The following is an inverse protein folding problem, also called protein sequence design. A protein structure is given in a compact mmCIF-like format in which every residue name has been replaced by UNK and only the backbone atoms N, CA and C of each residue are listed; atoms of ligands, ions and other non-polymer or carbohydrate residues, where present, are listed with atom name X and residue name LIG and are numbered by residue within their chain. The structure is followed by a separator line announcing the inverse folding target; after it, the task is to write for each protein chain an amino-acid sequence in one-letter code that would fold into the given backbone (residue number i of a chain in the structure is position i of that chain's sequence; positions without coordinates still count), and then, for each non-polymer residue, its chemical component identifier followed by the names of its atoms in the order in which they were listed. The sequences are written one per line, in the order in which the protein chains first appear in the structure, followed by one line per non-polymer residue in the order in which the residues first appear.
data_IF_399426811707
#
_entry.id   IF_399426811707
#
_cell.length_a   1.000
_cell.length_b   1.000
_cell.length_c   1.000
_cell.angle_alpha   90.00
_cell.angle_beta   90.00
_cell.angle_gamma   90.00
#
_symmetry.space_group_name_H-M   'P 1'
#
loop_
_entity.id
_entity.type
_entity.pdbx_description
1 polymer ?
#
# COMPACT_ATOMS: atom_id res chain seq x y z
N UNK A 1 11.10 -18.71 -13.93
CA UNK A 1 11.04 -17.07 -15.07
C UNK A 1 10.10 -16.25 -14.18
N UNK A 2 8.65 -16.72 -13.77
CA UNK A 2 7.97 -15.93 -13.25
C UNK A 2 8.12 -15.00 -11.94
N UNK A 3 8.66 -16.02 -11.00
CA UNK A 3 9.14 -15.43 -9.74
C UNK A 3 10.12 -14.50 -9.98
N UNK A 4 11.20 -14.79 -10.80
CA UNK A 4 12.25 -14.02 -10.96
C UNK A 4 11.80 -12.93 -11.65
N UNK A 5 10.38 -12.53 -12.58
CA UNK A 5 10.42 -11.60 -12.65
C UNK A 5 9.48 -10.53 -11.51
N UNK A 6 9.27 -10.73 -10.60
CA UNK A 6 7.87 -10.39 -9.57
C UNK A 6 9.35 -9.96 -8.95
N UNK A 7 10.08 -10.81 -8.52
CA UNK A 7 11.13 -10.56 -7.96
C UNK A 7 12.12 -8.67 -8.66
N UNK A 8 12.43 -8.88 -9.48
CA UNK A 8 12.99 -7.53 -10.32
C UNK A 8 12.15 -6.36 -10.46
N UNK A 9 10.80 -6.90 -10.63
CA UNK A 9 9.42 -5.98 -10.62
C UNK A 9 9.81 -4.98 -8.91
N UNK A 10 9.96 -5.61 -8.08
CA UNK A 10 9.68 -5.29 -6.86
C UNK A 10 10.91 -4.46 -6.73
N UNK A 11 12.27 -5.50 -6.88
CA UNK A 11 13.36 -4.85 -6.34
C UNK A 11 13.19 -3.23 -7.28
N UNK A 12 13.07 -3.22 -8.24
CA UNK A 12 13.31 -2.30 -9.23
C UNK A 12 12.36 -0.64 -9.05
N UNK A 13 11.52 -1.18 -8.21
CA UNK A 13 10.53 -0.13 -7.94
C UNK A 13 10.55 0.56 -6.93
N UNK A 14 10.90 -0.37 -5.81
CA UNK A 14 11.61 -0.04 -4.16
C UNK A 14 12.51 0.30 -4.53
N UNK A 15 14.08 0.54 -5.23
CA UNK A 15 14.89 1.17 -5.28
C UNK A 15 14.82 2.25 -6.12
N UNK A 16 14.16 2.84 -6.88
CA UNK A 16 14.02 3.95 -7.33
C UNK A 16 12.92 4.77 -6.40
N UNK A 17 12.14 4.05 -5.68
CA UNK A 17 11.24 4.67 -4.85
C UNK A 17 11.55 5.28 -3.41
N UNK A 18 12.74 4.19 -2.87
CA UNK A 18 12.81 4.30 -1.53
C UNK A 18 13.39 5.91 -0.40
N UNK A 19 14.10 6.51 -1.38
CA UNK A 19 14.58 7.86 -0.89
C UNK A 19 13.59 9.21 -0.95
N UNK A 20 12.45 9.10 -2.19
CA UNK A 20 11.73 10.35 -2.53
C UNK A 20 10.40 10.28 -2.33
N UNK A 21 10.04 9.16 -2.12
CA UNK A 21 8.23 8.73 -1.90
C UNK A 21 7.84 10.00 -1.28
N UNK A 22 8.26 10.85 -0.09
CA UNK A 22 8.39 11.85 0.39
C UNK A 22 8.11 13.42 -0.38
N UNK A 23 9.23 13.09 -0.90
CA UNK A 23 9.50 14.38 -1.68
C UNK A 23 8.99 14.56 -2.76
N UNK A 24 8.37 13.44 -3.25
CA UNK A 24 7.09 13.12 -4.77
C UNK A 24 5.83 13.75 -4.27
N UNK A 25 4.86 13.17 -2.62
CA UNK A 25 3.93 13.05 -2.62
C UNK A 25 3.57 14.44 -1.91
N UNK A 26 4.73 14.97 -1.92
CA UNK A 26 4.68 16.88 -1.57
C UNK A 26 4.54 17.56 -2.30
N UNK A 27 4.81 17.14 -3.93
CA UNK A 27 4.55 17.55 -4.87
C UNK A 27 3.43 17.87 -5.63
N UNK A 28 2.76 16.57 -4.70
CA UNK A 28 1.33 16.68 -5.23
C UNK A 28 1.10 15.19 -6.14
N UNK A 29 2.40 14.65 -6.63
CA UNK A 29 2.33 13.06 -7.17
C UNK A 29 1.77 11.75 -6.08
N UNK A 30 1.24 10.99 -6.70
CA UNK A 30 0.90 9.58 -5.79
C UNK A 30 2.07 8.77 -6.50
N UNK A 31 2.39 7.96 -4.90
CA UNK A 31 4.06 7.18 -5.50
C UNK A 31 3.77 5.71 -6.31
N UNK A 32 2.69 5.29 -5.71
CA UNK A 32 2.08 4.01 -6.65
C UNK A 32 2.62 4.04 -8.10
N UNK A 33 1.45 4.99 -8.79
CA UNK A 33 1.72 4.85 -10.34
C UNK A 33 2.65 5.53 -10.79
N UNK A 34 3.94 6.57 -10.05
CA UNK A 34 4.91 6.96 -10.40
C UNK A 34 6.25 6.03 -10.29
N UNK A 35 6.07 5.33 -9.42
CA UNK A 35 7.30 4.21 -9.23
C UNK A 35 6.91 2.41 -9.61
N UNK A 36 5.40 2.31 -9.66
CA UNK A 36 4.46 0.92 -10.40
C UNK A 36 5.64 1.04 -11.59
N UNK A 37 5.32 1.77 -12.29
CA UNK A 37 5.57 1.87 -13.82
C UNK A 37 6.65 1.13 -13.88
N UNK A 38 7.79 1.45 -12.84
CA UNK A 38 9.29 0.77 -13.29
C UNK A 38 9.62 -0.41 -12.90
N UNK A 39 8.78 -0.98 -12.10
CA UNK A 39 8.66 -2.46 -11.82
C UNK A 39 7.53 -3.68 -12.50
N UNK A 40 7.00 -2.89 -13.27
CA UNK A 40 5.97 -3.39 -14.49
C UNK A 40 6.80 -3.41 -15.66
N UNK A 41 8.03 -2.41 -16.43
CA UNK A 41 8.80 -2.42 -16.91
C UNK A 41 9.87 -3.57 -16.40
N UNK A 42 10.51 -3.51 -15.93
CA UNK A 42 11.43 -4.49 -15.15
C UNK A 42 10.92 -5.83 -15.31
N UNK A 43 9.67 -6.24 -14.18
CA UNK A 43 8.96 -7.66 -14.93
C UNK A 43 8.59 -8.23 -16.18
N UNK A 44 8.25 -7.36 -16.90
CA UNK A 44 7.86 -7.44 -18.29
C UNK A 44 8.72 -7.59 -19.11
N UNK A 45 10.31 -6.73 -19.32
CA UNK A 45 11.25 -7.01 -19.73
C UNK A 45 12.34 -8.23 -19.39
N UNK A 46 12.17 -8.55 -18.17
CA UNK A 46 12.79 -10.08 -18.15
C UNK A 46 11.66 -11.51 -18.07
N UNK A 47 10.39 -10.99 -18.71
CA UNK A 47 9.65 -12.31 -19.43
C UNK A 47 9.88 -12.02 -21.05
N UNK A 48 10.39 -10.88 -21.72
CA UNK A 48 10.66 -10.59 -22.90
C UNK A 48 11.98 -10.95 -23.20
N UNK A 49 12.47 -11.22 -22.46
CA UNK A 49 14.39 -11.79 -22.56
C UNK A 49 15.48 -10.42 -22.76
N UNK A 50 14.93 -9.48 -22.51
CA UNK A 50 15.60 -8.29 -23.15
C UNK A 50 17.15 -8.32 -22.36
N UNK A 51 17.82 -7.49 -22.97
CA UNK A 51 19.23 -7.76 -22.47
C UNK A 51 19.52 -6.76 -21.70
N UNK A 52 20.87 -6.13 -21.38
CA UNK A 52 20.88 -5.54 -20.38
C UNK A 52 20.91 -3.68 -21.38
N UNK A 53 20.93 -3.41 -22.39
CA UNK A 53 21.14 -2.28 -22.77
C UNK A 53 19.36 -2.05 -23.39
N UNK A 54 18.65 -2.98 -23.52
CA UNK A 54 16.84 -2.67 -23.90
C UNK A 54 16.62 -2.98 -22.39
N UNK A 55 16.92 -3.21 -21.36
CA UNK A 55 16.51 -3.10 -20.64
C UNK A 55 16.56 -1.64 -19.66
N UNK A 56 17.85 -1.17 -19.75
CA UNK A 56 17.97 0.10 -19.41
C UNK A 56 17.43 1.26 -20.37
N UNK A 57 17.14 0.57 -21.21
CA UNK A 57 16.16 1.64 -22.23
C UNK A 57 14.69 1.31 -22.05
N UNK A 58 14.21 0.43 -21.51
CA UNK A 58 12.68 0.24 -21.11
C UNK A 58 12.81 1.06 -19.65
N UNK A 59 13.54 0.85 -18.79
CA UNK A 59 13.50 1.86 -17.97
C UNK A 59 13.51 3.15 -18.31
N UNK A 60 14.09 3.88 -19.04
CA UNK A 60 14.08 5.29 -19.60
C UNK A 60 12.68 5.41 -20.11
N UNK A 61 12.42 4.61 -20.96
CA UNK A 61 10.80 4.62 -21.63
C UNK A 61 9.89 4.60 -19.97
N UNK A 62 9.82 3.84 -19.44
CA UNK A 62 9.31 3.92 -18.03
C UNK A 62 8.88 4.96 -17.17
N UNK A 63 10.14 5.75 -17.16
CA UNK A 63 10.40 7.03 -16.51
C UNK A 63 9.73 7.83 -17.21
N UNK A 64 9.54 8.18 -18.64
CA UNK A 64 8.52 8.98 -19.50
C UNK A 64 7.24 8.86 -19.30
N UNK A 65 6.83 7.82 -19.11
CA UNK A 65 5.26 7.04 -18.43
C UNK A 65 4.78 7.33 -17.32
N UNK A 66 5.48 7.21 -16.57
CA UNK A 66 5.16 7.98 -14.90
C UNK A 66 4.42 8.77 -15.03
N UNK A 67 3.27 8.82 -13.91
CA UNK A 67 2.48 9.57 -14.04
C UNK A 67 1.16 9.32 -12.06
N UNK A 68 0.63 10.26 -12.29
CA UNK A 68 -0.69 10.11 -11.04
C UNK A 68 -0.75 10.90 -9.97
N UNK A 69 -1.62 11.26 -9.40
CA UNK A 69 -2.02 12.63 -8.60
C UNK A 69 -2.52 11.78 -7.50
N UNK A 70 -1.97 12.74 -6.25
CA UNK A 70 -2.96 12.82 -4.87
C UNK A 70 -4.43 13.34 -4.69
N UNK A 71 -4.21 13.64 -5.89
CA UNK A 71 -5.84 14.90 -5.36
C UNK A 71 -6.83 13.74 -5.03
N UNK A 72 -6.71 12.24 -4.88
CA UNK A 72 -8.00 11.89 -4.93
C UNK A 72 -8.50 11.56 -3.16
N UNK A 73 -7.20 12.09 -2.63
CA UNK A 73 -7.28 11.85 -1.08
C UNK A 73 -8.35 12.65 -0.62
N UNK A 74 -8.01 13.97 -0.83
CA UNK A 74 -9.26 14.56 -0.38
C UNK A 74 -10.80 14.67 -0.99
N UNK A 75 -10.95 14.79 -2.66
CA UNK A 75 -11.88 14.81 -3.00
C UNK A 75 -12.53 13.05 -2.39
N UNK A 76 -12.38 11.65 -2.20
CA UNK A 76 -12.62 11.12 -1.78
C UNK A 76 -13.17 10.16 -3.46
N UNK A 77 -12.34 10.63 -4.47
CA UNK A 77 -12.54 9.72 -5.70
C UNK A 77 -11.85 8.66 -6.22
N UNK A 78 -12.16 7.90 -7.00
CA UNK A 78 -11.37 6.33 -7.61
C UNK A 78 -10.50 5.94 -8.26
N UNK A 79 -10.35 7.69 -8.62
CA UNK A 79 -9.02 7.30 -10.17
C UNK A 79 -7.71 7.07 -9.39
N UNK A 80 -7.55 6.79 -8.54
CA UNK A 80 -6.08 6.01 -7.81
C UNK A 80 -6.25 4.49 -8.15
N UNK A 81 -7.41 3.60 -8.57
CA UNK A 81 -7.61 2.39 -8.39
C UNK A 81 -7.11 2.33 -10.32
N UNK A 82 -7.43 3.09 -11.15
CA UNK A 82 -7.21 2.90 -12.59
C UNK A 82 -5.99 3.27 -13.00
N UNK A 83 -5.12 4.50 -12.00
CA UNK A 83 -3.88 4.74 -12.07
C UNK A 83 -2.60 3.79 -11.76
N UNK A 84 -2.80 2.48 -10.71
CA UNK A 84 -2.32 1.59 -10.27
C UNK A 84 -2.42 0.23 -11.80
N UNK A 85 -3.38 0.39 -12.58
CA UNK A 85 -4.08 -0.49 -13.42
C UNK A 85 -2.87 0.08 -15.32
N UNK A 86 -2.71 1.95 -14.94
CA UNK A 86 -2.05 2.51 -15.87
C UNK A 86 -0.33 2.19 -15.86
N UNK A 87 -0.37 2.21 -14.92
CA UNK A 87 1.39 2.10 -14.23
C UNK A 87 1.56 0.55 -14.91
N UNK A 88 1.02 -0.61 -14.19
CA UNK A 88 0.97 -2.22 -15.24
C UNK A 88 1.65 -1.82 -16.65
N UNK A 89 0.25 -1.24 -17.34
CA UNK A 89 -0.01 -1.32 -18.90
C UNK A 89 1.14 -0.46 -19.11
N UNK A 90 1.61 0.49 -18.92
CA UNK A 90 2.69 1.74 -19.18
C UNK A 90 3.92 0.92 -19.52
N UNK A 91 4.21 0.06 -18.07
CA UNK A 91 5.55 -0.26 -17.89
C UNK A 91 5.72 -2.04 -19.04
N UNK A 92 4.29 -2.06 -19.12
CA UNK A 92 4.55 -3.30 -20.07
C UNK A 92 5.06 -2.65 -21.51
N UNK A 93 4.43 -1.47 -21.79
CA UNK A 93 4.32 -0.87 -23.24
C UNK A 93 5.91 -0.55 -23.24
N UNK A 94 6.08 -0.10 -21.82
CA UNK A 94 8.03 0.50 -22.11
C UNK A 94 8.68 -0.90 -22.36
N UNK A 95 8.37 -1.78 -22.03
CA UNK A 95 9.48 -3.07 -22.34
C UNK A 95 9.68 -3.43 -23.69
N UNK A 96 7.62 -3.49 -24.09
CA UNK A 96 7.87 -4.11 -25.35
C UNK A 96 8.40 -2.96 -26.61
N UNK A 97 8.59 -2.09 -26.29
CA UNK A 97 8.46 -0.42 -26.94
C UNK A 97 10.06 -0.96 -27.40
N UNK A 98 10.84 -1.28 -26.60
CA UNK A 98 12.30 -0.94 -26.04
C UNK A 98 12.70 -2.47 -26.89
N UNK A 99 12.35 -3.86 -26.87
CA UNK A 99 12.60 -5.06 -27.27
C UNK A 99 12.37 -4.48 -28.98
N UNK A 100 11.21 -3.67 -29.31
CA UNK A 100 11.13 -3.26 -30.72
C UNK A 100 12.15 -2.39 -31.12
N UNK A 101 12.96 -2.17 -30.41
CA UNK A 101 14.24 -1.26 -31.11
C UNK A 101 13.60 0.74 -30.87
N UNK A 102 12.42 0.60 -30.38
CA UNK A 102 12.65 2.38 -29.83
C UNK A 102 13.57 2.78 -28.77
N UNK A 103 14.44 4.01 -29.36
CA UNK A 103 15.40 4.35 -28.11
C UNK A 103 14.92 5.34 -27.14
N UNK A 104 14.94 5.59 -25.99
CA UNK A 104 15.16 6.75 -25.08
C UNK A 104 16.39 7.07 -24.49
N UNK A 105 16.08 8.27 -24.07
CA UNK A 105 17.52 9.19 -23.35
C UNK A 105 18.18 7.76 -22.71
N UNK A 106 19.68 8.15 -22.50
CA UNK A 106 20.15 7.84 -21.59
C UNK A 106 20.03 8.14 -20.30
N UNK A 107 19.91 9.21 -19.91
CA UNK A 107 20.04 9.91 -18.79
C UNK A 107 18.40 9.79 -18.56
N UNK A 108 17.45 9.58 -18.34
CA UNK A 108 16.38 10.11 -18.13
C UNK A 108 16.18 9.67 -17.02
N UNK A 109 16.52 9.13 -16.01
CA UNK A 109 16.01 8.73 -14.71
C UNK A 109 17.07 10.35 -13.74
N UNK A 110 18.38 10.33 -13.94
CA UNK A 110 19.36 11.42 -13.62
C UNK A 110 19.97 12.84 -14.05
N UNK A 111 19.60 12.63 -15.36
CA UNK A 111 19.99 13.49 -16.31
C UNK A 111 19.34 14.74 -15.95
N UNK A 112 19.31 16.17 -16.75
CA UNK A 112 19.44 17.60 -16.32
C UNK A 112 17.58 17.36 -16.48
N UNK A 113 17.33 17.14 -17.48
CA UNK A 113 15.74 16.81 -17.09
C UNK A 113 14.72 15.63 -16.57
N UNK A 114 15.97 15.06 -16.05
CA UNK A 114 15.54 13.50 -15.35
C UNK A 114 14.15 13.05 -14.16
N UNK A 115 14.24 12.07 -14.54
CA UNK A 115 12.74 11.87 -13.67
C UNK A 115 13.26 12.15 -12.30
N UNK A 116 14.27 12.42 -11.44
CA UNK A 116 14.25 12.69 -10.26
C UNK A 116 13.69 14.03 -10.00
N UNK A 117 14.76 14.86 -10.97
CA UNK A 117 14.50 16.06 -10.64
C UNK A 117 13.60 16.63 -10.78
N UNK A 118 12.49 16.29 -11.88
CA UNK A 118 10.83 16.36 -11.79
C UNK A 118 10.07 16.17 -11.27
N UNK A 119 10.49 14.95 -10.78
CA UNK A 119 9.40 14.61 -9.95
C UNK A 119 9.50 14.85 -8.24
N UNK A 120 10.82 14.76 -7.69
CA UNK A 120 11.55 14.63 -6.49
C UNK A 120 12.42 15.55 -5.99
N UNK A 121 12.84 16.63 -6.89
CA UNK A 121 14.09 17.95 -6.73
C UNK A 121 15.55 17.33 -7.20
N UNK A 122 15.98 18.18 -7.14
CA UNK A 122 17.59 17.79 -6.80
C UNK A 122 18.08 16.73 -5.76
N UNK A 123 18.89 15.80 -6.78
CA UNK A 123 19.43 15.16 -5.60
C UNK A 123 20.86 14.57 -6.10
N UNK A 124 21.71 15.25 -5.62
CA UNK A 124 22.92 14.48 -6.19
C UNK A 124 23.63 13.19 -6.17
N UNK A 125 23.24 12.41 -5.51
CA UNK A 125 23.60 10.60 -4.62
C UNK A 125 22.49 10.17 -4.93
N UNK A 126 21.82 10.19 -5.87
CA UNK A 126 20.89 9.29 -6.65
C UNK A 126 21.36 8.31 -6.98
N UNK A 127 22.03 8.74 -8.21
CA UNK A 127 22.25 7.34 -9.21
C UNK A 127 23.40 6.07 -8.20
N UNK A 128 24.49 6.54 -7.26
CA UNK A 128 24.66 5.82 -6.81
C UNK A 128 24.03 5.15 -5.66
N UNK A 129 23.13 5.42 -4.89
CA UNK A 129 21.76 5.22 -3.81
C UNK A 129 20.83 3.68 -4.97
N UNK A 130 20.73 3.84 -6.47
CA UNK A 130 19.75 2.95 -7.02
C UNK A 130 20.55 1.11 -6.85
N UNK A 131 21.92 1.62 -6.99
CA UNK A 131 22.69 0.28 -7.58
C UNK A 131 23.77 -0.19 -5.94
N UNK A 132 23.21 0.44 -4.72
CA UNK A 132 23.98 0.37 -3.49
C UNK A 132 23.61 -0.92 -3.24
N UNK A 133 24.49 -2.05 -2.87
CA UNK A 133 24.57 -3.46 -2.18
C UNK A 133 23.72 -4.43 -3.22
N UNK A 134 23.65 -3.71 -4.87
CA UNK A 134 22.11 -4.78 -5.66
C UNK A 134 23.23 -6.02 -5.73
N UNK A 135 22.45 -7.22 -5.76
CA UNK A 135 22.64 -8.65 -5.66
C UNK A 135 23.09 -9.38 -3.69
N UNK A 136 23.07 -8.30 -3.07
CA UNK A 136 23.15 -8.63 -1.68
C UNK A 136 21.85 -8.19 -0.59
N UNK A 137 21.49 -7.32 -0.83
CA UNK A 137 20.49 -6.52 -0.19
C UNK A 137 18.92 -6.24 -0.66
N UNK A 138 18.20 -7.16 -1.09
CA UNK A 138 16.73 -6.82 -1.61
C UNK A 138 15.55 -6.01 -0.83
N UNK A 139 15.48 -4.93 -1.70
CA UNK A 139 14.43 -4.13 -0.73
C UNK A 139 13.27 -4.83 -0.44
N UNK A 140 12.54 -5.67 -1.20
CA UNK A 140 11.31 -7.02 -1.38
C UNK A 140 11.56 -7.59 0.29
N UNK A 141 11.99 -7.23 0.70
CA UNK A 141 12.27 -7.82 1.94
C UNK A 141 11.91 -7.33 2.94
N UNK A 142 11.79 -5.50 3.18
CA UNK A 142 11.21 -4.52 3.48
C UNK A 142 9.77 -4.57 3.00
N UNK A 143 9.23 -5.24 2.19
CA UNK A 143 8.23 -5.34 1.90
C UNK A 143 6.95 -6.36 2.88
N UNK A 144 5.76 -5.19 3.68
CA UNK A 144 5.21 -5.35 4.48
C UNK A 144 3.69 -5.54 3.92
N UNK A 145 2.95 -6.85 4.55
CA UNK A 145 1.43 -7.13 4.45
C UNK A 145 1.08 -6.28 5.21
N UNK A 146 -0.19 -6.07 4.87
CA UNK A 146 -1.45 -4.53 5.01
C UNK A 146 -2.76 -5.45 5.46
N UNK A 147 -3.18 -6.16 6.68
CA UNK A 147 -4.24 -6.75 7.01
C UNK A 147 -5.46 -6.11 7.17
N UNK A 148 -5.58 -4.62 6.70
CA UNK A 148 -6.90 -3.93 6.24
C UNK A 148 -6.58 -2.80 5.54
N UNK A 149 -7.74 -3.08 4.49
CA UNK A 149 -8.01 -1.95 3.43
C UNK A 149 -7.98 -0.77 3.54
N UNK A 150 -6.95 -0.16 4.28
CA UNK A 150 -6.81 1.18 4.74
C UNK A 150 -5.56 1.77 4.78
N UNK A 151 -5.12 3.34 4.94
CA UNK A 151 -4.10 4.01 4.70
C UNK A 151 -2.67 3.41 5.72
N UNK A 152 -1.67 2.94 5.41
CA UNK A 152 -0.99 2.07 5.77
C UNK A 152 -0.63 2.85 7.62
N UNK A 153 -0.29 4.14 7.26
CA UNK A 153 -0.16 4.49 8.87
C UNK A 153 -1.66 4.00 10.12
N UNK A 154 -2.83 3.45 9.42
CA UNK A 154 -3.92 3.33 10.18
C UNK A 154 -3.63 2.21 10.74
N UNK A 155 -2.95 1.17 10.42
CA UNK A 155 -2.54 -0.39 10.93
C UNK A 155 -2.64 -0.56 12.42
N UNK A 156 -1.69 0.18 13.16
CA UNK A 156 -1.95 -0.01 14.94
C UNK A 156 -2.66 0.65 15.10
N UNK A 157 -3.42 1.93 14.33
CA UNK A 157 -4.48 2.78 15.04
C UNK A 157 -5.79 1.34 15.42
N UNK A 158 -6.14 0.80 14.14
CA UNK A 158 -7.38 -0.20 13.96
C UNK A 158 -6.89 -1.28 14.97
N UNK A 159 -5.59 -1.66 15.19
CA UNK A 159 -5.49 -2.89 16.01
C UNK A 159 -5.81 -2.54 17.76
N UNK A 160 -5.19 -1.56 17.87
CA UNK A 160 -5.40 -0.78 19.21
C UNK A 160 -6.64 -0.30 19.54
N UNK A 161 -7.43 -0.03 18.94
CA UNK A 161 -8.51 0.66 18.86
C UNK A 161 -9.30 -0.69 19.09
N UNK A 162 -9.58 -2.18 18.81
CA UNK A 162 -10.11 -3.38 18.41
C UNK A 162 -9.34 -3.46 20.01
N UNK A 163 -8.44 -3.60 20.58
CA UNK A 163 -7.75 -3.48 21.90
C UNK A 163 -8.32 -3.22 22.84
N UNK A 164 -8.64 -1.79 23.18
CA UNK A 164 -9.07 -1.44 23.56
C UNK A 164 -10.59 -1.51 24.10
N UNK A 165 -11.30 -1.42 22.78
CA UNK A 165 -12.94 -1.67 22.75
C UNK A 165 -12.77 -2.92 23.90
N UNK A 166 -12.32 -3.94 23.71
CA UNK A 166 -12.21 -5.52 24.43
C UNK A 166 -12.48 -5.35 25.85
N UNK A 167 -11.48 -4.48 26.34
CA UNK A 167 -10.89 -3.86 27.43
C UNK A 167 -11.88 -2.76 27.89
N UNK A 168 -12.73 -2.55 27.50
CA UNK A 168 -14.01 -1.41 28.01
C UNK A 168 -14.79 -2.23 28.17
N UNK A 169 -15.06 -3.41 27.71
CA UNK A 169 -16.04 -4.08 28.92
C UNK A 169 -17.76 -3.40 28.30
N UNK A 170 -18.06 -3.14 26.95
CA UNK A 170 -19.01 -1.93 26.91
C UNK A 170 -19.05 -0.42 27.38
N UNK A 171 -18.40 -0.16 27.84
CA UNK A 171 -18.50 1.39 28.08
C UNK A 171 -18.09 2.09 27.09
N UNK A 172 -18.55 3.20 26.76
CA UNK A 172 -18.69 4.20 25.49
C UNK A 172 -17.37 5.08 25.83
N UNK A 173 -16.66 5.35 24.30
CA UNK A 173 -15.24 6.29 24.73
C UNK A 173 -16.29 7.81 24.65
N UNK A 174 -15.66 8.51 25.57
CA UNK A 174 -15.68 9.77 25.84
C UNK A 174 -15.16 10.88 24.86
N UNK A 175 -13.51 9.97 25.01
CA UNK A 175 -12.54 10.67 24.33
C UNK A 175 -11.25 9.54 23.96
N UNK A 176 -11.02 9.70 22.07
CA UNK A 176 -9.75 9.19 21.96
C UNK A 176 -8.68 10.02 21.95
N UNK A 177 -7.71 9.84 22.34
CA UNK A 177 -6.07 10.28 21.32
C UNK A 177 -5.34 9.62 20.84
N UNK A 178 -4.94 9.98 19.56
CA UNK A 178 -4.08 9.22 18.94
C UNK A 178 -2.65 10.11 18.63
N UNK A 179 -1.67 9.57 19.46
CA UNK A 179 -0.58 10.06 19.11
C UNK A 179 0.29 9.65 18.03
N UNK A 180 1.05 10.01 17.14
CA UNK A 180 2.04 9.34 16.08
C UNK A 180 2.57 10.09 15.19
N UNK A 181 4.07 9.39 14.39
CA UNK A 181 4.89 10.49 14.15
C UNK A 181 4.34 11.45 12.89
N UNK A 182 4.65 12.61 13.66
CA UNK A 182 4.19 13.90 12.64
C UNK A 182 4.36 13.65 11.13
N UNK A 183 4.82 12.97 9.99
CA UNK A 183 4.68 12.58 9.00
C UNK A 183 3.57 12.14 8.73
N UNK A 184 2.80 11.28 9.64
CA UNK A 184 1.91 10.51 9.52
C UNK A 184 0.86 11.23 9.87
N UNK A 185 0.54 11.78 10.90
CA UNK A 185 -0.14 12.68 11.61
C UNK A 185 -0.65 13.81 10.88
N UNK A 186 0.74 14.51 9.89
CA UNK A 186 0.13 15.21 8.90
C UNK A 186 -0.04 14.97 7.41
N UNK A 187 -0.02 13.67 7.31
CA UNK A 187 -0.20 13.37 6.24
C UNK A 187 -2.09 13.82 5.67
N UNK A 188 -1.99 13.34 4.42
CA UNK A 188 -3.14 13.73 3.69
C UNK A 188 -4.39 13.15 4.23
N UNK A 189 -5.63 13.78 4.41
CA UNK A 189 -7.01 12.85 5.05
C UNK A 189 -6.80 12.42 6.41
N UNK A 190 -5.76 12.33 6.91
CA UNK A 190 -5.07 11.40 8.54
C UNK A 190 -6.28 12.21 9.49
N UNK A 191 -6.25 13.43 9.45
CA UNK A 191 -7.06 14.05 9.90
C UNK A 191 -7.92 14.45 10.11
N UNK A 192 -8.68 14.09 8.86
CA UNK A 192 -10.41 14.00 8.14
C UNK A 192 -11.17 13.83 9.12
N UNK A 193 -11.76 14.48 9.97
CA UNK A 193 -13.13 14.17 11.10
C UNK A 193 -14.19 14.22 10.94
N UNK A 194 -14.64 14.73 8.88
CA UNK A 194 -15.61 14.47 8.25
C UNK A 194 -16.44 15.83 8.34
N UNK A 195 -17.63 16.03 7.30
CA UNK A 195 -18.03 14.37 6.81
C UNK A 195 -17.52 13.85 5.87
N UNK A 196 -17.69 12.60 6.14
CA UNK A 196 -16.45 11.45 4.89
C UNK A 196 -17.76 11.21 3.98
N UNK A 197 -17.95 11.28 2.83
CA UNK A 197 -18.86 11.04 2.20
C UNK A 197 -18.37 9.86 0.65
N UNK A 198 -17.21 9.61 1.03
CA UNK A 198 -16.58 8.39 -0.24
C UNK A 198 -15.54 7.30 0.61
N UNK A 199 -15.53 6.44 0.28
CA UNK A 199 -14.90 5.32 0.53
C UNK A 199 -13.18 5.73 0.91
N UNK A 200 -12.73 6.53 0.01
CA UNK A 200 -11.45 6.78 0.04
C UNK A 200 -10.99 7.82 1.05
N UNK A 201 -12.12 8.64 1.41
CA UNK A 201 -11.81 9.41 2.60
C UNK A 201 -11.50 8.69 3.51
N UNK A 202 -12.87 7.73 4.10
CA UNK A 202 -12.70 6.65 5.10
C UNK A 202 -11.53 6.35 5.26
N UNK A 203 -10.96 5.46 4.50
CA UNK A 203 -9.91 4.64 4.58
C UNK A 203 -8.46 5.38 5.16
N UNK A 204 -8.24 6.74 4.52
CA UNK A 204 -7.40 8.09 4.91
C UNK A 204 -7.69 8.45 6.38
N UNK A 205 -8.42 8.18 6.63
CA UNK A 205 -9.10 9.37 7.93
C UNK A 205 -9.03 8.31 9.10
N UNK A 206 -8.16 8.43 10.67
CA UNK A 206 -8.04 7.99 11.33
C UNK A 206 -8.94 8.07 12.14
N UNK A 207 -9.66 9.71 12.61
CA UNK A 207 -11.11 9.49 13.18
C UNK A 207 -12.03 8.37 12.75
N UNK A 208 -12.64 8.55 11.38
CA UNK A 208 -13.38 7.19 10.79
C UNK A 208 -13.07 5.96 11.01
N UNK A 209 -11.79 5.65 10.99
CA UNK A 209 -11.12 4.16 11.19
C UNK A 209 -10.96 3.91 12.48
N UNK A 210 -11.07 4.67 13.71
CA UNK A 210 -11.12 4.27 15.11
C UNK A 210 -12.45 4.31 15.38
N UNK A 211 -13.40 5.20 14.84
CA UNK A 211 -15.04 5.15 15.55
C UNK A 211 -14.95 3.59 14.51
N UNK A 212 -14.60 2.93 13.08
CA UNK A 212 -15.50 1.97 12.72
C UNK A 212 -14.88 0.65 13.66
N UNK A 213 -13.67 0.77 13.78
CA UNK A 213 -13.27 -0.08 14.80
C UNK A 213 -13.55 -0.33 15.83
N UNK A 214 -13.97 0.81 16.81
CA UNK A 214 -14.14 0.39 18.06
C UNK A 214 -15.47 0.41 18.03
N UNK A 215 -16.72 0.66 16.82
CA UNK A 215 -17.94 -0.05 16.91
C UNK A 215 -18.22 -1.71 16.37
N UNK A 216 -17.51 -2.18 15.79
CA UNK A 216 -17.15 -3.41 14.89
C UNK A 216 -16.09 -4.16 15.50
N UNK A 217 -15.04 -4.09 16.55
CA UNK A 217 -13.83 -4.56 16.15
C UNK A 217 -12.69 -4.16 15.70
N UNK A 218 -13.05 -4.06 14.32
CA UNK A 218 -12.04 -4.31 12.93
C UNK A 218 -12.64 -3.56 11.90
N UNK A 219 -11.64 -2.88 10.51
CA UNK A 219 -12.24 -2.57 9.61
C UNK A 219 -12.24 -3.49 8.38
N UNK A 220 -13.14 -3.81 7.80
CA UNK A 220 -13.46 -4.65 6.64
C UNK A 220 -13.17 -3.70 5.56
N UNK A 221 -13.50 -4.33 3.64
CA UNK A 221 -13.92 -3.60 3.05
C UNK A 221 -15.00 -2.64 2.69
N UNK A 222 -15.99 -4.14 3.37
CA UNK A 222 -17.51 -3.53 2.97
C UNK A 222 -17.87 -2.09 4.20
N UNK A 223 -17.04 -2.18 5.40
CA UNK A 223 -17.71 -1.33 6.40
C UNK A 223 -16.70 0.00 5.95
N UNK A 224 -15.80 -0.16 4.67
CA UNK A 224 -15.00 0.78 4.41
C UNK A 224 -16.16 1.89 3.28
N UNK A 225 -17.17 0.88 2.79
CA UNK A 225 -18.43 1.10 1.73
C UNK A 225 -19.67 1.91 2.32
N UNK A 226 -20.46 1.04 3.78
CA UNK A 226 -21.49 1.17 4.37
C UNK A 226 -20.95 2.33 5.28
N UNK A 227 -20.51 3.59 5.24
CA UNK A 227 -20.08 4.59 6.48
C UNK A 227 -21.30 5.39 6.41
N UNK A 228 -21.59 5.44 7.32
CA UNK A 228 -23.04 5.95 7.71
C UNK A 228 -22.10 7.19 8.87
N UNK A 229 -22.57 8.57 8.46
CA UNK A 229 -22.28 9.62 9.32
C UNK A 229 -23.36 9.72 10.46
N UNK A 230 -23.93 9.49 10.68
CA UNK A 230 -25.38 9.58 11.77
C UNK A 230 -24.71 7.98 12.87
N UNK A 231 -24.08 6.72 12.33
CA UNK A 231 -23.87 6.30 13.52
C UNK A 231 -21.61 6.18 14.13
N UNK A 232 -21.61 7.11 13.57
CA UNK A 232 -19.82 7.12 13.11
C UNK A 232 -19.62 8.28 13.65
N UNK A 233 -20.59 9.40 13.31
CA UNK A 233 -20.05 10.92 14.18
C UNK A 233 -19.94 11.27 14.95
N UNK A 234 -20.46 11.29 16.04
CA UNK A 234 -20.25 11.10 17.72
C UNK A 234 -19.27 10.66 17.82
N UNK A 235 -18.42 9.45 17.75
CA UNK A 235 -17.60 8.55 17.92
C UNK A 235 -16.04 9.46 17.36
N UNK A 236 -16.40 10.13 16.07
CA UNK A 236 -15.49 10.86 14.98
C UNK A 236 -14.98 12.23 15.57
N UNK A 237 -16.23 12.63 15.94
CA UNK A 237 -16.09 13.93 17.23
C UNK A 237 -15.15 13.67 18.15
N UNK A 238 -14.87 12.78 18.92
CA UNK A 238 -14.25 12.42 20.21
C UNK A 238 -12.32 11.80 19.74
N UNK A 239 -12.51 11.71 18.57
CA UNK A 239 -11.00 11.88 18.32
C UNK A 239 -10.45 12.48 17.96
N UNK A 240 -9.36 12.67 18.48
CA UNK A 240 -8.05 13.75 18.14
C UNK A 240 -6.60 13.18 17.80
N UNK A 241 -6.36 13.49 16.42
CA UNK A 241 -5.03 12.77 16.31
C UNK A 241 -4.10 14.23 16.88
N UNK A 242 -3.00 13.44 17.39
CA UNK A 242 -1.72 14.71 17.86
C UNK A 242 -0.10 14.17 16.56
N UNK A 243 0.14 15.56 16.28
CA UNK A 243 1.43 14.81 16.20
C UNK A 243 2.93 14.73 17.27
N UNK A 244 3.30 13.81 17.61
CA UNK A 244 4.15 13.59 18.54
C UNK A 244 5.73 13.50 18.06
N UNK A 245 6.59 13.81 18.53
CA UNK A 245 7.72 13.56 18.03
C UNK A 245 8.80 12.22 18.80
N UNK A 246 8.19 12.70 19.92
CA UNK A 246 8.96 10.85 20.45
C UNK A 246 7.87 9.49 19.90
N UNK A 247 7.63 9.53 19.27
CA UNK A 247 7.10 8.56 18.41
C UNK A 247 7.48 8.40 16.79
N UNK A 248 7.97 7.09 17.16
CA UNK A 248 8.72 6.47 15.58
C UNK A 248 7.82 6.49 14.37
N UNK A 249 8.02 6.32 13.32
CA UNK A 249 7.11 5.70 12.40
C UNK A 249 6.30 4.61 12.70
N UNK A 250 5.05 4.18 12.04
CA UNK A 250 4.08 3.01 12.48
C UNK A 250 4.25 2.68 14.14
N UNK A 251 4.48 3.80 14.89
CA UNK A 251 4.47 3.20 16.10
C UNK A 251 3.04 4.26 17.10
N UNK A 252 1.87 4.31 16.75
CA UNK A 252 1.19 5.37 17.43
C UNK A 252 0.69 4.65 18.62
N UNK A 253 0.82 5.52 19.12
CA UNK A 253 0.29 4.75 20.81
C UNK A 253 -1.49 5.95 20.75
N UNK A 254 -2.41 5.30 21.98
CA UNK A 254 -3.52 5.72 22.18
C UNK A 254 -4.26 5.66 22.95
N UNK A 255 -4.84 6.41 23.78
CA UNK A 255 -5.43 6.41 24.76
C UNK A 255 -6.77 6.78 24.82
N UNK A 256 -8.01 6.07 25.57
CA UNK A 256 -9.31 6.14 25.57
C UNK A 256 -10.02 6.55 26.53
N UNK A 257 -10.32 7.57 27.31
CA UNK A 257 -11.62 7.86 28.44
C UNK A 257 -12.55 7.26 28.04
N UNK A 258 -13.34 6.48 28.75
CA UNK A 258 -14.47 5.98 29.17
C UNK A 258 -15.67 6.74 29.55
N UNK A 259 -16.67 6.75 29.27
CA UNK A 259 -18.20 6.94 30.24
C UNK A 259 -18.13 6.87 31.33
N UNK A 260 -17.23 5.69 32.29
CA UNK A 260 -17.45 5.07 33.26
C UNK A 260 -16.18 5.87 34.58
N UNK A 261 -15.60 6.83 33.44
CA UNK A 261 -14.22 7.50 33.72
C UNK A 261 -12.64 6.83 33.99
N UNK A 262 -13.02 5.17 33.14
CA UNK A 262 -12.20 4.50 33.32
C UNK A 262 -10.72 5.45 31.99
N UNK A 263 -9.53 4.87 32.47
CA UNK A 263 -9.28 5.14 30.84
C UNK A 263 -7.91 4.05 30.58
N UNK A 264 -8.26 4.05 29.38
CA UNK A 264 -7.36 2.51 28.43
C UNK A 264 -6.53 3.65 27.70
N UNK A 265 -5.14 2.84 27.82
CA UNK A 265 -4.35 3.17 27.36
C UNK A 265 -3.67 1.90 26.01
N UNK A 266 -2.79 1.76 25.18
CA UNK A 266 -2.34 1.16 23.96
C UNK A 266 -1.46 1.72 23.16
N UNK A 267 0.03 0.82 22.76
CA UNK A 267 1.00 1.42 22.09
C UNK A 267 1.20 0.30 21.31
N UNK A 268 1.88 0.69 20.18
CA UNK A 268 1.69 -0.17 19.22
C UNK A 268 3.64 -0.64 19.68
N UNK A 269 4.05 -1.90 19.74
CA UNK A 269 5.87 -2.01 20.21
C UNK A 269 6.42 -2.35 19.28
N UNK A 270 5.70 -3.56 18.24
CA UNK A 270 6.02 -4.40 17.25
C UNK A 270 6.46 -3.62 15.92
N UNK A 271 5.99 -2.06 15.92
CA UNK A 271 6.22 -1.38 14.95
C UNK A 271 5.75 -2.06 13.50
N UNK A 272 7.12 -2.01 12.16
CA UNK A 272 6.62 -2.43 10.82
C UNK A 272 6.76 -3.96 11.02
N UNK A 273 7.38 -4.65 12.10
CA UNK A 273 7.40 -6.10 12.10
C UNK A 273 6.49 -6.64 12.70
N UNK A 274 5.60 -6.24 12.87
CA UNK A 274 3.50 -6.49 13.37
C UNK A 274 2.95 -7.29 12.05
N UNK A 275 4.12 -6.87 10.64
CA UNK A 275 3.10 -6.72 9.45
C UNK A 275 4.20 -7.40 8.55
N UNK A 276 5.02 -8.04 8.83
CA UNK A 276 5.82 -9.09 8.39
C UNK A 276 5.02 -10.51 7.32
N UNK A 277 5.35 -10.18 6.02
CA UNK A 277 4.84 -10.80 5.33
C UNK A 277 4.57 -12.49 5.60
N UNK A 278 4.30 -13.24 6.22
CA UNK A 278 4.03 -14.88 6.33
C UNK A 278 3.58 -15.74 5.40
N UNK A 279 3.51 -16.39 5.19
CA UNK A 279 3.18 -17.99 4.19
C UNK A 279 1.43 -17.81 5.29
N UNK A 280 1.97 -17.69 6.21
CA UNK A 280 0.46 -18.10 7.19
C UNK A 280 -0.61 -16.88 7.07
N UNK A 281 0.33 -15.64 7.51
CA UNK A 281 -0.17 -14.54 7.18
C UNK A 281 -0.88 -13.94 5.93
N UNK A 282 -0.17 -14.42 4.85
CA UNK A 282 -0.90 -14.63 3.30
C UNK A 282 -2.08 -15.67 3.02
N UNK A 283 -2.34 -16.79 3.72
CA UNK A 283 -3.96 -17.35 3.63
C UNK A 283 -4.54 -17.19 4.57
N UNK A 284 -4.02 -16.36 6.07
CA UNK A 284 -5.40 -15.96 6.77
C UNK A 284 -5.68 -14.62 6.03
N UNK A 285 -5.16 -13.45 5.42
CA UNK A 285 -5.25 -12.88 4.83
C UNK A 285 -6.42 -13.13 3.44
N UNK A 286 -6.05 -14.16 3.15
CA UNK A 286 -6.90 -14.31 1.17
C UNK A 286 -8.13 -15.08 1.95
N UNK A 287 -8.10 -15.64 3.29
CA UNK A 287 -9.31 -16.23 4.06
C UNK A 287 -9.88 -15.00 4.20
N UNK A 288 -9.80 -14.19 4.54
CA UNK A 288 -10.84 -12.96 4.79
C UNK A 288 -11.03 -12.26 3.97
N UNK A 289 -10.06 -11.92 2.85
CA UNK A 289 -11.04 -11.71 1.22
C UNK A 289 -11.82 -12.33 0.63
N UNK A 290 -11.77 -13.45 0.76
CA UNK A 290 -12.55 -14.65 0.32
C UNK A 290 -14.09 -14.25 0.64
N UNK A 291 -13.95 -13.87 2.70
CA UNK A 291 -15.26 -14.08 3.04
C UNK A 291 -16.02 -12.65 2.51
N UNK A 292 -14.83 -11.55 2.84
CA UNK A 292 -15.71 -10.31 2.38
C UNK A 292 -15.90 -10.03 0.94
N UNK A 293 -15.59 -11.13 0.24
CA UNK A 293 -15.62 -11.37 -1.60
C UNK A 293 -17.30 -12.13 -1.56
N UNK A 294 -17.95 -13.19 -0.52
CA UNK A 294 -18.67 -14.23 -0.94
C UNK A 294 -18.24 -15.50 -1.80
N UNK A 295 -16.98 -15.20 -1.17
CA UNK A 295 -15.96 -16.69 -2.11
C UNK A 295 -15.90 -17.67 -0.80
N UNK A 296 -16.13 -18.85 -0.72
CA UNK A 296 -16.18 -19.73 0.30
C UNK A 296 -14.65 -20.23 0.00
N UNK A 297 -14.23 -20.14 1.40
CA UNK A 297 -12.69 -20.03 1.88
C UNK A 297 -12.23 -21.41 1.43
N UNK A 298 -12.74 -22.31 1.12
CA UNK A 298 -12.55 -23.76 0.96
C UNK A 298 -11.88 -23.68 -0.40
N UNK A 299 -12.49 -22.44 -1.74
CA UNK A 299 -12.45 -22.72 -2.87
C UNK A 299 -11.19 -22.30 -3.06
N UNK A 300 -10.21 -21.48 -1.98
CA UNK A 300 -9.10 -21.00 -2.16
C UNK A 300 -7.77 -22.27 -2.22
N UNK A 301 -8.05 -23.23 -1.72
CA UNK A 301 -6.89 -24.51 -1.28
C UNK A 301 -6.89 -24.60 -2.30
N UNK A 302 -7.20 -24.73 -3.63
CA UNK A 302 -6.47 -25.35 -5.09
C UNK A 302 -5.79 -24.02 -5.05
N UNK A 303 -5.92 -22.89 -5.47
CA UNK A 303 -5.30 -21.21 -5.61
C UNK A 303 -3.37 -21.48 -4.70
N UNK A 304 -3.93 -21.83 -3.22
CA UNK A 304 -3.02 -21.51 -2.31
C UNK A 304 -2.01 -22.61 -2.60
N UNK A 305 -2.27 -23.93 -2.77
CA UNK A 305 -1.61 -24.98 -3.22
C UNK A 305 -0.72 -24.52 -4.76
N UNK A 306 -1.38 -23.95 -5.70
CA UNK A 306 -0.86 -23.52 -6.90
C UNK A 306 0.54 -22.30 -6.72
N UNK A 307 0.17 -21.72 -5.96
CA UNK A 307 1.02 -20.64 -5.37
C UNK A 307 1.98 -21.50 -4.42
N UNK A 308 2.37 -22.09 -3.53
CA UNK A 308 3.16 -22.96 -2.59
C UNK A 308 4.18 -23.63 -3.37
N UNK A 309 3.70 -24.14 -4.80
CA UNK A 309 4.52 -25.27 -5.78
C UNK A 309 4.96 -24.26 -6.95
N UNK A 310 4.74 -23.15 -6.79
CA UNK A 310 4.75 -22.45 -8.41
C UNK A 310 6.25 -22.76 -8.75
N UNK A 311 7.20 -22.41 -7.78
CA UNK A 311 8.63 -22.47 -8.25
C UNK A 311 9.36 -23.82 -9.14
N UNK A 312 8.21 -25.19 -8.74
CA UNK A 312 8.56 -26.33 -9.53
C UNK A 312 7.48 -26.30 -10.73
N UNK A 313 6.89 -25.78 -10.57
CA UNK A 313 5.63 -25.63 -11.48
C UNK A 313 5.69 -25.61 -13.48
N UNK A 314 6.29 -26.66 -14.00
CA UNK A 314 6.50 -26.32 -15.67
C UNK A 314 5.98 -25.22 -16.85
N UNK A 315 4.24 -24.81 -15.84
CA UNK A 315 3.85 -23.74 -16.55
C UNK A 315 2.82 -22.97 -15.57
N UNK A 316 2.82 -21.49 -15.79
CA UNK A 316 1.78 -20.70 -15.04
C UNK A 316 0.31 -21.15 -15.27
N UNK A 317 -0.09 -22.10 -16.29
CA UNK A 317 -1.67 -22.01 -16.69
C UNK A 317 -2.29 -22.50 -15.61
N UNK A 318 -2.05 -23.68 -15.06
CA UNK A 318 -3.05 -23.90 -13.46
C UNK A 318 -3.00 -23.31 -13.12
N UNK A 319 -2.24 -22.04 -12.43
CA UNK A 319 -2.31 -21.16 -11.85
C UNK A 319 -3.01 -20.15 -12.26
N UNK A 320 -2.99 -19.63 -13.39
CA UNK A 320 -4.20 -19.03 -14.00
C UNK A 320 -5.60 -19.43 -14.12
N UNK A 321 -5.56 -20.73 -14.41
CA UNK A 321 -6.87 -21.53 -14.95
C UNK A 321 -7.42 -21.15 -13.12
N UNK A 322 -6.79 -21.36 -12.00
CA UNK A 322 -7.74 -21.24 -10.79
C UNK A 322 -7.71 -19.79 -10.45
N UNK A 323 -7.08 -18.97 -10.70
CA UNK A 323 -7.97 -17.60 -10.38
C UNK A 323 -8.59 -17.07 -11.64
N UNK A 324 -8.60 -17.38 -12.56
CA UNK A 324 -9.98 -17.39 -13.47
C UNK A 324 -11.18 -18.18 -12.85
N UNK A 325 -11.25 -19.31 -12.48
CA UNK A 325 -12.01 -20.19 -11.89
C UNK A 325 -12.77 -19.13 -10.58
N UNK A 326 -11.77 -19.07 -9.58
CA UNK A 326 -12.05 -17.66 -8.57
C UNK A 326 -13.22 -16.34 -8.83
N UNK A 327 -12.19 -16.13 -10.05
CA UNK A 327 -12.97 -14.78 -10.24
C UNK A 327 -14.63 -14.92 -11.15
N UNK A 328 -14.55 -16.13 -11.57
CA UNK A 328 -16.38 -16.57 -12.16
C UNK A 328 -16.86 -16.76 -11.08
N UNK A 329 -16.68 -17.38 -9.44
CA UNK A 329 -17.19 -18.31 -8.24
C UNK A 329 -17.44 -16.62 -8.04
N UNK A 330 -16.92 -15.37 -8.18
CA UNK A 330 -17.28 -14.31 -7.35
C UNK A 330 -18.15 -13.18 -7.94
N UNK A 331 -18.90 -13.76 -8.92
CA UNK A 331 -19.93 -12.75 -9.58
C UNK A 331 -21.38 -13.39 -9.77
#
# INVERSE_FOLDING_TARGET
ALLAAVVAGYEVALRIGRDHGAAISRRGFRTTPVYGVFGAAAAAGRLFGLDAPRMANALSLAANFAGGLRAFVASGTSEYVIEAGFAARNGIDAAGLADEGMVATADALDGEAGFFRAFAGDDADHGRRLTADLGTVFEMDAVTYKPYPICQFHRGIVRGIADLRQQAEGAAPDAIEIRMHPFEANFVGVRHAGPVTRRAQAFMSAPCLAAIAWHAGTVTFQALQDFDNARFGETMARVRVIADESRDRYEPAIRVALADGRTLEWKEAEGEGAYNLTWESAVDGAGRLAEEAGIPVSALAPLIDAVATVEDAPSIKPLMDRVRALAQAAK
#
